data_IF_810753946692
#
_entry.id   IF_810753946692
#
_cell.length_a   1.000
_cell.length_b   1.000
_cell.length_c   1.000
_cell.angle_alpha   90.00
_cell.angle_beta   90.00
_cell.angle_gamma   90.00
#
_symmetry.space_group_name_H-M   'P 1'
#
loop_
_entity.id
_entity.type
_entity.pdbx_description
1 polymer ?
#
# COMPACT_ATOMS: atom_id res chain seq x y z
N UNK A 1 14.22 -3.01 -0.41
CA UNK A 1 13.68 -2.50 -1.47
C UNK A 1 12.46 -2.05 -1.13
N UNK A 2 11.97 -1.06 -2.06
CA UNK A 2 10.51 -0.64 -2.35
C UNK A 2 9.32 -1.08 -1.61
N UNK A 3 9.12 -2.15 -2.74
CA UNK A 3 8.08 -2.35 -2.22
C UNK A 3 8.09 -3.18 -0.76
N UNK A 4 8.81 -3.66 -0.54
CA UNK A 4 9.03 -4.06 0.93
C UNK A 4 8.83 -3.73 2.18
N UNK A 5 9.26 -1.87 1.95
CA UNK A 5 8.96 -1.32 2.61
C UNK A 5 7.40 -0.71 2.53
N UNK A 6 6.98 -0.68 1.48
CA UNK A 6 5.43 -0.46 1.40
C UNK A 6 4.64 -1.15 2.06
N UNK A 7 5.07 -2.37 2.16
CA UNK A 7 4.44 -3.40 2.13
C UNK A 7 3.80 -3.70 3.84
N UNK A 8 5.30 -3.45 4.37
CA UNK A 8 5.31 -3.49 5.63
C UNK A 8 4.21 -2.37 6.57
N UNK A 9 3.99 -1.24 5.35
CA UNK A 9 3.53 -0.12 6.09
C UNK A 9 2.08 -0.34 6.40
N UNK A 10 2.19 -0.90 5.08
CA UNK A 10 0.33 -1.33 4.80
C UNK A 10 -0.29 -2.49 5.98
N UNK A 11 1.30 -3.50 6.57
CA UNK A 11 0.64 -4.54 7.00
C UNK A 11 0.50 -3.74 8.49
N UNK A 12 1.51 -2.96 8.79
CA UNK A 12 1.19 -2.41 10.49
C UNK A 12 0.10 -1.48 10.53
N UNK A 13 -0.65 -0.59 9.34
CA UNK A 13 -1.56 0.36 8.79
C UNK A 13 -2.39 -0.18 8.13
N UNK A 14 -3.23 -1.28 7.85
CA UNK A 14 -4.49 -1.72 6.93
C UNK A 14 -5.10 -0.66 6.17
N UNK A 15 -5.32 0.76 7.15
CA UNK A 15 -5.78 1.49 6.97
C UNK A 15 -5.87 2.62 5.94
N UNK A 16 -3.97 2.43 5.99
CA UNK A 16 -3.20 3.63 5.64
C UNK A 16 -3.35 4.19 4.47
N UNK A 17 -3.56 5.49 4.34
CA UNK A 17 -3.71 6.01 2.70
C UNK A 17 -2.64 6.70 1.98
N UNK A 18 -2.72 6.77 1.05
CA UNK A 18 -1.80 7.01 -0.22
C UNK A 18 -0.51 8.13 0.58
N UNK A 19 -1.09 9.47 0.71
CA UNK A 19 -0.83 10.29 1.33
C UNK A 19 0.18 9.77 2.69
N UNK A 20 -0.08 8.75 3.30
CA UNK A 20 0.95 8.33 4.79
C UNK A 20 1.50 8.01 3.99
N UNK A 21 1.58 6.92 3.06
CA UNK A 21 2.98 6.32 2.54
C UNK A 21 3.73 7.21 1.92
N UNK A 22 3.54 8.43 1.16
CA UNK A 22 4.64 9.22 0.71
C UNK A 22 5.33 9.99 1.45
N UNK A 23 4.46 10.18 2.94
CA UNK A 23 5.24 10.76 4.20
C UNK A 23 6.29 10.19 4.30
N UNK A 24 5.72 8.68 5.14
CA UNK A 24 6.62 7.34 5.65
C UNK A 24 7.67 7.38 4.65
N UNK A 25 7.55 7.15 3.28
CA UNK A 25 8.43 6.34 2.20
C UNK A 25 9.47 7.64 1.37
N UNK A 26 8.97 8.69 1.57
CA UNK A 26 9.24 9.90 0.95
C UNK A 26 9.69 9.92 -0.43
N UNK A 27 8.69 9.43 -1.17
CA UNK A 27 8.40 8.92 -2.46
C UNK A 27 7.68 9.74 -2.97
N UNK A 28 7.18 10.00 -4.31
CA UNK A 28 6.41 11.04 -4.98
C UNK A 28 4.65 9.94 -4.69
N UNK A 29 4.02 10.58 -4.99
CA UNK A 29 2.90 9.85 -5.31
C UNK A 29 2.93 9.12 -6.19
N UNK A 30 2.99 9.23 -7.27
CA UNK A 30 3.36 8.73 -8.51
C UNK A 30 4.15 7.47 -7.84
N UNK A 31 5.33 7.29 -7.29
CA UNK A 31 5.81 6.20 -7.04
C UNK A 31 5.33 5.37 -6.15
N UNK A 32 4.46 5.81 -4.98
CA UNK A 32 3.62 4.93 -4.09
C UNK A 32 2.92 4.71 -4.54
N UNK A 33 1.50 4.85 -6.09
CA UNK A 33 0.47 4.83 -6.47
C UNK A 33 1.39 3.26 -7.12
N UNK A 34 2.54 3.19 -7.91
CA UNK A 34 3.36 2.05 -8.88
C UNK A 34 3.73 1.20 -7.88
N UNK A 35 4.09 1.30 -7.05
CA UNK A 35 4.44 0.39 -5.95
C UNK A 35 3.33 -0.79 -5.25
N UNK A 36 1.88 0.13 -5.22
CA UNK A 36 0.64 -0.44 -4.54
C UNK A 36 0.45 -1.26 -5.64
N UNK A 37 0.05 -0.81 -7.04
CA UNK A 37 -0.26 -1.78 -8.09
C UNK A 37 0.60 -2.87 -8.07
N UNK A 38 2.32 -3.00 -8.11
CA UNK A 38 3.00 -3.68 -8.33
C UNK A 38 2.20 -5.17 -7.33
N UNK A 39 2.27 -4.47 -5.99
CA UNK A 39 1.69 -5.10 -5.05
C UNK A 39 0.54 -6.19 -5.07
N UNK A 40 -0.04 -5.38 -5.49
CA UNK A 40 -1.34 -6.21 -6.22
C UNK A 40 -1.40 -6.73 -7.18
N UNK A 41 -0.83 -6.45 -8.42
CA UNK A 41 -0.34 -7.41 -9.21
C UNK A 41 0.17 -8.77 -9.05
N UNK A 42 0.98 -8.76 -7.75
CA UNK A 42 1.79 -9.55 -7.37
C UNK A 42 0.88 -10.65 -6.34
N UNK A 43 -0.34 -10.64 -6.08
CA UNK A 43 -0.96 -10.81 -4.70
C UNK A 43 -0.62 -10.87 -3.34
N UNK A 44 0.51 -9.30 -3.48
CA UNK A 44 0.45 -9.57 -1.88
C UNK A 44 -0.06 -8.64 -1.20
N UNK A 45 -0.80 -7.97 -1.88
CA UNK A 45 -2.32 -7.07 -1.19
C UNK A 45 -3.31 -6.92 -1.82
N UNK A 46 -4.49 -6.84 -1.28
CA UNK A 46 -5.48 -6.92 -1.95
C UNK A 46 -6.51 -5.83 -1.30
N UNK A 47 -6.99 -5.08 -1.93
CA UNK A 47 -7.98 -4.19 -1.82
C UNK A 47 -9.15 -4.82 -1.14
N UNK A 48 -9.14 -4.18 -0.03
CA UNK A 48 -10.29 -5.19 1.10
C UNK A 48 -11.86 -3.80 0.32
N UNK A 49 -12.69 -4.72 0.18
CA UNK A 49 -13.83 -4.31 -0.29
C UNK A 49 -14.98 -2.97 0.25
N UNK A 50 -14.31 -1.98 0.64
CA UNK A 50 -15.10 -0.90 1.06
C UNK A 50 -14.81 0.19 0.50
N UNK A 51 -15.64 0.79 -0.29
CA UNK A 51 -15.70 1.65 -1.44
C UNK A 51 -15.70 3.05 -0.27
N UNK A 52 -15.82 3.19 0.95
CA UNK A 52 -15.33 4.22 1.82
C UNK A 52 -13.81 4.28 2.77
N UNK A 53 -13.55 2.95 2.92
CA UNK A 53 -12.67 2.32 4.19
C UNK A 53 -11.17 2.34 3.41
N UNK A 54 -11.38 1.79 2.00
CA UNK A 54 -10.14 1.57 1.50
C UNK A 54 -8.96 1.03 2.27
N UNK A 55 -9.09 -0.02 3.08
CA UNK A 55 -8.54 -0.86 3.66
C UNK A 55 -7.67 -1.85 2.54
N UNK A 56 -6.62 -2.05 3.04
CA UNK A 56 -6.23 -2.84 2.14
C UNK A 56 -5.70 -4.29 3.00
N UNK A 57 -6.10 -5.19 2.70
CA UNK A 57 -5.17 -6.85 3.22
C UNK A 57 -4.11 -7.40 2.47
N UNK A 58 -3.42 -7.71 3.56
CA UNK A 58 -2.14 -8.29 3.05
C UNK A 58 -1.83 -9.81 3.20
N UNK A 59 -1.39 -9.85 2.17
CA UNK A 59 -1.85 -11.85 1.89
C UNK A 59 -0.55 -11.93 1.49
N UNK A 60 0.75 -11.88 2.30
CA UNK A 60 1.96 -12.67 2.54
C UNK A 60 1.95 -12.67 4.24
#
# INVERSE_FOLDING_TARGET
LEELAVLELVAQNPAIKQQELVSATGKSIATVKRIMKSLQDKNYIRRESGKRYGKWEVLV
#
